data_IF_148130426018
#
_entry.id   IF_148130426018
#
_cell.length_a   1.000
_cell.length_b   1.000
_cell.length_c   1.000
_cell.angle_alpha   90.00
_cell.angle_beta   90.00
_cell.angle_gamma   90.00
#
_symmetry.space_group_name_H-M   'P 1'
#
loop_
_entity.id
_entity.type
_entity.pdbx_description
1 polymer ?
#
# COMPACT_ATOMS: atom_id res chain seq x y z
N UNK A 1 -14.51 32.12 2.40
CA UNK A 1 -14.29 33.83 1.38
C UNK A 1 -14.63 33.77 -0.25
N UNK A 2 -15.15 34.85 -0.49
CA UNK A 2 -15.15 34.90 -1.83
C UNK A 2 -14.36 36.20 -2.96
N UNK A 3 -13.85 36.18 -3.84
CA UNK A 3 -13.44 37.39 -4.31
C UNK A 3 -14.40 37.82 -5.96
N UNK A 4 -14.82 38.97 -5.88
CA UNK A 4 -15.46 39.69 -6.75
C UNK A 4 -14.96 40.38 -7.61
N UNK A 5 -14.70 39.88 -8.91
CA UNK A 5 -13.61 40.52 -9.84
C UNK A 5 -14.48 41.66 -10.36
N UNK A 6 -13.91 42.77 -11.09
CA UNK A 6 -14.28 44.08 -11.57
C UNK A 6 -15.66 44.09 -12.76
N UNK A 7 -15.49 42.55 -13.38
CA UNK A 7 -16.59 41.89 -14.57
C UNK A 7 -17.65 41.54 -14.27
N UNK A 8 -18.14 41.24 -12.54
CA UNK A 8 -19.25 41.23 -12.01
C UNK A 8 -19.06 39.50 -11.42
N UNK A 9 -17.90 38.61 -12.41
CA UNK A 9 -17.67 37.30 -12.02
C UNK A 9 -17.20 37.39 -10.60
N UNK A 10 -17.83 36.12 -9.79
CA UNK A 10 -16.99 35.94 -8.50
C UNK A 10 -16.53 34.19 -8.27
N UNK A 11 -15.38 34.41 -7.77
CA UNK A 11 -14.81 33.08 -7.61
C UNK A 11 -15.54 32.75 -5.87
N UNK A 12 -15.60 31.72 -5.91
CA UNK A 12 -15.63 31.26 -4.48
C UNK A 12 -14.33 30.65 -3.56
N UNK A 13 -13.67 31.52 -2.82
CA UNK A 13 -12.42 31.03 -1.92
C UNK A 13 -13.05 30.47 -0.92
N UNK A 14 -13.33 28.83 -1.01
CA UNK A 14 -13.44 28.32 -0.12
C UNK A 14 -12.90 28.33 1.39
N UNK A 15 -12.77 28.67 2.60
CA UNK A 15 -11.41 28.72 3.41
C UNK A 15 -11.11 27.57 3.36
N UNK A 16 -9.70 27.35 3.44
CA UNK A 16 -8.82 25.92 3.37
C UNK A 16 -9.24 25.21 4.78
N UNK A 17 -10.03 24.36 4.56
CA UNK A 17 -10.08 22.99 5.84
C UNK A 17 -8.72 22.98 4.87
N UNK A 18 -7.60 22.51 5.95
CA UNK A 18 -6.55 21.36 5.40
C UNK A 18 -7.13 20.22 5.24
N UNK A 19 -7.82 20.22 4.20
CA UNK A 19 -7.93 18.36 3.46
C UNK A 19 -6.64 18.11 2.51
N UNK A 20 -5.99 17.87 3.83
CA UNK A 20 -4.57 17.09 2.55
C UNK A 20 -4.86 16.75 1.48
N UNK A 21 -4.86 16.81 0.29
CA UNK A 21 -5.09 16.87 -0.75
C UNK A 21 -4.60 14.41 -0.78
N UNK A 22 -5.71 13.96 -1.56
CA UNK A 22 -5.62 12.73 -0.77
C UNK A 22 -4.21 12.42 -1.74
N UNK A 23 -2.80 11.44 -1.28
CA UNK A 23 -2.28 10.84 -2.02
C UNK A 23 -2.72 9.40 -2.56
N UNK A 24 -3.10 9.82 -4.02
CA UNK A 24 -3.48 8.37 -4.50
C UNK A 24 -2.51 7.78 -5.12
N UNK A 25 -0.96 7.72 -4.77
CA UNK A 25 -0.14 7.09 -5.44
C UNK A 25 -0.32 5.85 -5.30
N UNK A 26 -0.05 4.81 -5.96
CA UNK A 26 -0.67 3.30 -5.55
C UNK A 26 1.27 3.09 -5.04
N UNK A 27 1.20 1.59 -3.45
CA UNK A 27 2.15 1.06 -3.11
C UNK A 27 2.63 0.24 -4.26
N UNK A 28 4.27 0.27 -4.27
CA UNK A 28 4.90 -0.84 -5.22
C UNK A 28 5.08 -1.75 -5.25
N UNK A 29 5.00 -2.77 -5.70
CA UNK A 29 5.02 -4.11 -5.48
C UNK A 29 6.02 -4.34 -6.29
N UNK A 30 6.96 -5.94 -5.71
CA UNK A 30 8.30 -6.22 -6.81
C UNK A 30 8.54 -7.64 -6.15
N UNK A 31 9.73 -8.34 -7.23
CA UNK A 31 10.26 -9.28 -6.23
C UNK A 31 11.32 -9.30 -6.58
N UNK A 32 12.24 -9.56 -5.19
CA UNK A 32 13.30 -9.44 -5.10
C UNK A 32 13.97 -11.47 -6.04
N UNK A 33 15.72 -11.08 -5.84
CA UNK A 33 15.91 -12.15 -6.47
C UNK A 33 15.55 -13.72 -5.96
N UNK A 34 15.51 -13.27 -4.73
CA UNK A 34 15.12 -15.07 -4.25
C UNK A 34 13.40 -15.31 -4.45
N UNK A 35 12.80 -14.48 -5.51
CA UNK A 35 11.11 -14.96 -5.79
C UNK A 35 10.25 -14.74 -4.14
N UNK A 36 10.69 -13.25 -3.31
CA UNK A 36 9.88 -13.51 -2.27
C UNK A 36 9.15 -11.88 -3.39
N UNK A 37 8.06 -11.53 -2.71
CA UNK A 37 7.03 -10.58 -2.94
C UNK A 37 7.79 -9.60 -2.23
N UNK A 38 8.31 -7.93 -2.85
CA UNK A 38 8.16 -6.91 -1.40
C UNK A 38 7.43 -5.77 -2.05
N UNK A 39 6.68 -5.19 -0.96
CA UNK A 39 5.61 -4.71 -1.22
C UNK A 39 6.06 -2.94 -0.47
N UNK A 40 6.15 -2.09 -0.75
CA UNK A 40 6.53 -0.98 -0.45
C UNK A 40 5.24 0.50 -0.11
N UNK A 41 5.46 0.83 0.85
CA UNK A 41 4.16 1.72 1.44
C UNK A 41 4.03 2.80 0.88
N UNK A 42 2.70 3.97 0.92
CA UNK A 42 3.34 5.27 -0.19
C UNK A 42 3.90 5.97 1.03
N UNK A 43 4.77 7.18 0.43
CA UNK A 43 5.31 8.37 1.47
C UNK A 43 4.96 8.68 2.65
N UNK A 44 3.15 8.74 2.11
CA UNK A 44 2.31 9.69 3.22
C UNK A 44 1.51 9.07 4.20
N UNK A 45 1.91 7.21 3.71
CA UNK A 45 0.66 6.40 4.56
C UNK A 45 1.47 6.23 6.32
N UNK A 46 0.46 6.44 6.81
CA UNK A 46 -0.42 5.68 8.40
C UNK A 46 -0.11 4.60 8.82
N UNK A 47 -1.41 3.64 7.53
CA UNK A 47 -1.56 2.42 7.25
C UNK A 47 -1.64 1.63 6.27
N UNK A 48 -1.14 0.61 6.20
CA UNK A 48 -1.03 -0.03 4.57
C UNK A 48 -1.23 -1.45 4.99
N UNK A 49 -1.80 -2.14 3.97
CA UNK A 49 -2.38 -3.08 3.46
C UNK A 49 -2.23 -3.67 2.37
N UNK A 50 -1.90 -5.22 2.84
CA UNK A 50 -1.32 -6.22 1.78
C UNK A 50 -2.54 -7.57 1.96
N UNK A 51 -2.92 -8.15 1.03
CA UNK A 51 -3.70 -9.04 0.51
C UNK A 51 -2.83 -10.11 -0.22
N UNK A 52 -2.64 -11.22 -0.11
CA UNK A 52 -2.01 -12.69 -1.14
C UNK A 52 -2.87 -13.79 -0.50
N UNK A 53 -2.98 -14.94 -1.45
CA UNK A 53 -3.31 -16.16 -1.43
C UNK A 53 -2.01 -17.26 -0.99
N UNK A 54 -2.54 -17.91 0.27
CA UNK A 54 -1.57 -18.62 1.03
C UNK A 54 -1.78 -20.17 0.21
N UNK A 55 -0.45 -21.04 0.07
CA UNK A 55 -0.87 -22.10 -0.08
C UNK A 55 -1.78 -23.13 0.07
N UNK A 56 -2.60 -22.89 1.24
CA UNK A 56 -3.70 -23.72 1.45
C UNK A 56 -5.05 -23.16 0.48
N UNK A 57 -5.13 -22.05 -0.53
CA UNK A 57 -5.94 -21.26 -1.06
C UNK A 57 -6.79 -20.58 0.02
N UNK A 58 -6.08 -19.63 1.25
CA UNK A 58 -6.70 -18.82 1.71
C UNK A 58 -6.12 -17.30 1.66
N UNK A 59 -7.23 -16.72 1.37
CA UNK A 59 -7.07 -15.46 1.61
C UNK A 59 -6.30 -14.83 3.03
N UNK A 60 -4.85 -14.04 2.68
CA UNK A 60 -4.42 -13.84 3.85
C UNK A 60 -4.30 -11.98 3.81
N UNK A 61 -4.54 -11.73 5.25
CA UNK A 61 -4.39 -10.00 5.25
C UNK A 61 -3.68 -9.70 5.81
N UNK A 62 -2.57 -8.76 5.62
CA UNK A 62 -1.81 -8.65 6.16
C UNK A 62 -1.99 -6.91 6.08
N UNK A 63 -2.15 -5.97 7.57
CA UNK A 63 -2.00 -4.94 8.15
C UNK A 63 -0.49 -4.39 9.20
N UNK A 64 -0.18 -3.47 8.20
CA UNK A 64 0.91 -2.34 8.93
C UNK A 64 0.68 -1.14 9.01
N UNK A 65 0.92 -0.55 10.33
CA UNK A 65 0.61 0.54 10.57
C UNK A 65 1.95 1.36 11.49
N UNK A 66 2.13 2.92 11.36
CA UNK A 66 3.26 3.25 11.88
C UNK A 66 2.87 3.71 12.79
N UNK A 67 3.39 3.67 14.21
CA UNK A 67 3.28 4.34 15.33
C UNK A 67 3.58 5.80 15.26
N UNK A 68 3.64 5.93 16.52
CA UNK A 68 3.78 7.39 17.25
C UNK A 68 5.14 7.58 17.12
N UNK A 69 5.98 6.70 17.24
CA UNK A 69 7.22 6.94 17.52
C UNK A 69 8.28 6.67 15.83
N UNK A 70 6.90 6.31 14.76
CA UNK A 70 7.21 6.82 13.59
C UNK A 70 7.55 5.58 12.83
N UNK A 71 7.56 4.15 13.81
CA UNK A 71 8.39 3.06 13.67
C UNK A 71 7.02 2.15 12.93
N UNK A 72 7.10 1.15 11.81
CA UNK A 72 5.98 0.47 11.46
C UNK A 72 6.20 -1.04 11.96
N UNK A 73 5.14 -1.63 11.85
CA UNK A 73 4.61 -2.35 13.18
C UNK A 73 3.17 -3.43 12.56
N UNK A 74 3.47 -4.91 12.54
CA UNK A 74 2.23 -5.74 12.11
C UNK A 74 2.14 -6.61 13.25
N UNK A 75 1.07 -7.42 13.03
CA UNK A 75 0.83 -8.64 13.92
C UNK A 75 0.98 -9.72 12.75
N UNK A 76 1.06 -9.49 11.67
CA UNK A 76 0.98 -10.58 10.88
C UNK A 76 2.42 -11.61 11.18
N UNK A 77 2.54 -13.03 11.31
CA UNK A 77 3.62 -13.66 11.75
C UNK A 77 4.01 -14.41 10.40
N UNK A 78 3.48 -14.05 9.08
CA UNK A 78 4.09 -15.08 7.94
C UNK A 78 5.15 -13.70 7.41
N UNK A 79 5.27 -12.53 7.55
CA UNK A 79 5.52 -11.71 7.00
C UNK A 79 6.99 -11.08 7.72
N UNK A 80 7.67 -10.47 6.87
CA UNK A 80 8.52 -9.27 7.61
C UNK A 80 8.40 -8.07 7.27
N UNK A 81 8.43 -7.12 8.41
CA UNK A 81 8.35 -5.46 7.65
C UNK A 81 9.48 -4.73 8.66
N UNK A 82 10.03 -4.23 7.57
CA UNK A 82 11.16 -3.09 7.73
C UNK A 82 10.20 -1.91 8.87
N UNK A 83 11.05 -1.77 10.17
CA UNK A 83 10.01 -0.92 11.04
C UNK A 83 10.63 0.54 10.81
N UNK A 84 11.52 1.22 9.69
CA UNK A 84 11.71 2.28 9.26
C UNK A 84 11.23 2.95 8.06
N UNK A 85 11.35 1.96 7.08
CA UNK A 85 10.81 2.26 5.49
C UNK A 85 9.01 1.31 5.70
N UNK A 86 8.57 0.48 6.39
CA UNK A 86 7.52 -0.08 6.06
C UNK A 86 6.91 -0.81 5.07
N UNK A 87 8.40 -1.32 4.46
CA UNK A 87 8.55 -2.52 3.45
C UNK A 87 8.30 -3.57 4.24
N UNK A 88 7.41 -4.47 3.46
CA UNK A 88 7.06 -5.80 4.11
C UNK A 88 7.93 -6.40 2.61
N UNK A 89 8.38 -7.78 3.08
CA UNK A 89 8.72 -8.76 2.80
C UNK A 89 7.56 -10.26 2.67
N UNK A 90 7.04 -10.36 1.83
CA UNK A 90 5.96 -11.68 1.98
C UNK A 90 7.26 -12.80 1.23
N UNK A 91 7.62 -13.79 1.92
CA UNK A 91 8.14 -14.99 1.26
C UNK A 91 7.21 -15.57 0.04
N UNK A 92 7.84 -15.71 -0.67
CA UNK A 92 7.31 -16.41 -2.51
C UNK A 92 6.85 -17.68 -1.94
N UNK A 93 7.60 -18.25 -1.19
CA UNK A 93 7.03 -20.00 -0.80
C UNK A 93 5.85 -19.99 0.39
N UNK A 94 5.48 -18.29 0.90
CA UNK A 94 4.43 -18.85 1.39
C UNK A 94 2.99 -18.49 0.82
N UNK A 95 3.11 -18.28 -0.64
CA UNK A 95 1.92 -17.49 -1.39
C UNK A 95 2.23 -18.42 -2.61
N UNK A 96 0.58 -18.75 -2.82
CA UNK A 96 0.51 -20.08 -4.14
C UNK A 96 0.78 -19.19 -5.49
N UNK A 97 1.66 -20.39 -6.20
CA UNK A 97 2.21 -19.14 -7.28
C UNK A 97 0.78 -19.17 -8.30
N UNK A 98 0.65 -18.50 -8.96
CA UNK A 98 0.00 -18.05 -10.38
C UNK A 98 -1.66 -17.24 -8.85
N UNK A 99 -1.02 -16.84 -7.86
CA UNK A 99 -2.16 -16.14 -7.90
C UNK A 99 -1.57 -14.58 -7.74
N UNK A 100 -2.27 -13.68 -7.48
CA UNK A 100 -2.42 -12.11 -7.13
C UNK A 100 -2.22 -11.32 -5.79
N UNK A 101 -1.17 -10.49 -5.43
CA UNK A 101 -0.67 -9.85 -4.57
C UNK A 101 -1.02 -8.45 -4.70
N UNK A 102 -1.79 -8.22 -4.10
CA UNK A 102 -2.42 -6.68 -4.04
C UNK A 102 -2.23 -5.90 -3.05
N UNK A 103 -2.04 -4.13 -3.00
CA UNK A 103 -1.52 -3.66 -1.88
C UNK A 103 -2.03 -2.00 -2.07
N UNK A 104 -2.56 -1.62 -0.89
CA UNK A 104 -3.27 -0.41 -0.67
C UNK A 104 -2.55 0.88 0.36
N UNK A 105 -2.15 1.81 0.53
CA UNK A 105 -1.90 2.65 1.55
C UNK A 105 -3.11 3.77 2.10
N UNK A 106 -2.96 3.77 3.23
CA UNK A 106 -4.08 5.09 3.94
C UNK A 106 -3.43 5.87 4.90
N UNK A 107 -3.47 7.44 4.22
CA UNK A 107 -2.78 8.56 5.19
C UNK A 107 -3.88 8.85 6.63
N UNK A 108 -2.66 9.22 7.15
CA UNK A 108 -3.25 9.74 8.49
C UNK A 108 -4.56 10.68 8.48
N UNK A 109 -5.19 11.21 7.63
CA UNK A 109 -6.83 11.86 7.14
C UNK A 109 -7.48 11.08 6.55
N UNK A 110 -6.99 9.45 6.43
CA UNK A 110 -7.87 8.69 5.92
C UNK A 110 -7.90 8.30 4.53
N UNK A 111 -7.55 9.20 4.27
CA UNK A 111 -7.73 8.74 2.32
C UNK A 111 -7.01 7.53 1.70
N UNK A 112 -7.41 7.05 1.09
CA UNK A 112 -6.65 5.67 0.23
C UNK A 112 -6.19 6.12 -1.18
N UNK A 113 -5.22 5.56 -1.03
CA UNK A 113 -4.71 5.37 -1.98
C UNK A 113 -4.84 4.65 -3.21
N UNK A 114 -4.48 4.88 -4.59
CA UNK A 114 -4.71 3.67 -5.73
C UNK A 114 -4.28 2.41 -5.32
N UNK A 115 -4.51 1.45 -5.58
CA UNK A 115 -4.47 0.19 -5.67
C UNK A 115 -3.30 -0.39 -6.34
N UNK A 116 -2.45 -1.15 -6.10
CA UNK A 116 -1.28 -1.94 -6.94
C UNK A 116 -1.75 -3.53 -7.49
N UNK A 117 -1.60 -4.02 -7.88
CA UNK A 117 -1.17 -5.93 -8.11
C UNK A 117 -0.68 -6.26 -8.72
N UNK A 118 0.42 -7.35 -8.12
CA UNK A 118 1.57 -8.13 -9.36
C UNK A 118 0.73 -9.40 -8.79
N UNK A 119 0.66 -10.20 -10.23
CA UNK A 119 0.55 -11.87 -10.18
C UNK A 119 2.29 -12.55 -9.71
N UNK A 120 1.49 -13.44 -8.56
CA UNK A 120 3.21 -14.39 -8.06
C UNK A 120 3.03 -15.39 -9.49
N UNK A 121 4.73 -15.10 -9.91
CA UNK A 121 4.70 -16.21 -11.06
C UNK A 121 4.75 -17.64 -10.89
N UNK A 122 3.94 -18.35 -11.61
CA UNK A 122 3.62 -20.00 -11.29
C UNK A 122 5.02 -20.39 -11.42
N UNK A 123 5.62 -21.36 -10.23
CA UNK A 123 7.15 -22.34 -10.56
C UNK A 123 6.71 -22.91 -12.14
N UNK A 124 6.57 -22.57 -13.05
CA UNK A 124 6.91 -23.42 -14.15
C UNK A 124 7.64 -25.05 -13.89
N UNK A 125 7.27 -26.06 -13.90
CA UNK A 125 7.70 -27.48 -13.52
C UNK A 125 8.53 -27.72 -14.72
N UNK A 126 8.28 -26.87 -16.18
CA UNK A 126 8.90 -27.26 -17.43
C UNK A 126 10.13 -26.11 -18.18
N UNK A 127 10.63 -25.48 -17.05
CA UNK A 127 11.86 -24.95 -17.25
C UNK A 127 13.02 -25.45 -16.49
N UNK A 128 13.72 -26.32 -16.72
CA UNK A 128 14.78 -26.98 -16.26
C UNK A 128 15.84 -26.12 -16.81
#
# INVERSE_FOLDING_TARGET
MSIKYPDGTIDLVLPAEIVKQADTTAPAITDDAKGNIVVAPTKEAVEFVVTYVDNNGKAQLVIVTKGADGKWTTTAKAVIVDPVTGQVIIPGSAIKPGTVVTAYSKDMAGNVSDLNSAEVEAVDANNP
#
